data_IF_802565719175
#
_entry.id   IF_802565719175
#
_cell.length_a   1.000
_cell.length_b   1.000
_cell.length_c   1.000
_cell.angle_alpha   90.00
_cell.angle_beta   90.00
_cell.angle_gamma   90.00
#
_symmetry.space_group_name_H-M   'P 1'
#
loop_
_entity.id
_entity.type
_entity.pdbx_description
1 polymer ?
#
# COMPACT_ATOMS: atom_id res chain seq x y z
N UNK A 1 7.31 40.20 -16.73
CA UNK A 1 7.80 39.00 -16.93
C UNK A 1 9.14 39.41 -15.98
N UNK A 2 8.94 39.22 -14.66
CA UNK A 2 10.66 39.36 -13.79
C UNK A 2 11.02 38.12 -14.00
N UNK A 3 12.34 38.03 -14.53
CA UNK A 3 13.22 37.37 -14.60
C UNK A 3 14.00 36.47 -13.03
N UNK A 4 13.74 35.28 -13.64
CA UNK A 4 14.24 34.36 -11.78
C UNK A 4 15.40 34.54 -11.72
N UNK A 5 16.04 35.24 -10.85
CA UNK A 5 17.09 35.63 -10.31
C UNK A 5 18.06 34.73 -10.60
N UNK A 6 19.19 35.12 -11.24
CA UNK A 6 20.83 34.86 -11.12
C UNK A 6 21.15 35.19 -9.49
N UNK A 7 22.08 34.57 -9.48
CA UNK A 7 22.73 34.81 -8.17
C UNK A 7 24.04 34.88 -8.04
N UNK A 8 24.89 35.58 -8.04
CA UNK A 8 26.45 35.79 -8.20
C UNK A 8 26.49 35.19 -6.90
N UNK A 9 27.67 33.41 -7.08
CA UNK A 9 28.62 33.00 -6.45
C UNK A 9 29.92 32.87 -6.16
N UNK A 10 30.70 33.73 -5.67
CA UNK A 10 32.12 33.71 -5.57
C UNK A 10 32.66 35.46 -5.76
N UNK A 11 34.22 35.48 -6.00
CA UNK A 11 34.45 36.78 -5.76
C UNK A 11 35.28 37.19 -7.08
N UNK A 12 35.59 37.76 -7.23
CA UNK A 12 36.70 38.82 -8.01
C UNK A 12 36.36 37.88 -9.31
N UNK A 13 37.81 37.30 -10.01
CA UNK A 13 37.91 35.87 -11.29
C UNK A 13 37.38 34.88 -11.33
N UNK A 14 36.69 34.48 -9.73
CA UNK A 14 36.40 33.32 -9.36
C UNK A 14 34.71 33.23 -9.25
N UNK A 15 34.20 34.52 -9.42
CA UNK A 15 32.47 34.80 -9.33
C UNK A 15 31.81 34.27 -10.96
N UNK A 16 30.84 33.47 -10.26
CA UNK A 16 29.93 32.67 -11.37
C UNK A 16 28.47 33.55 -11.26
N UNK A 17 27.75 33.91 -12.59
CA UNK A 17 26.66 34.07 -12.27
C UNK A 17 25.79 33.12 -12.45
N UNK A 18 24.96 32.36 -11.52
CA UNK A 18 24.62 30.94 -11.19
C UNK A 18 22.92 31.51 -11.53
N UNK A 19 22.65 30.81 -12.88
CA UNK A 19 20.98 30.99 -13.08
C UNK A 19 20.52 29.07 -12.68
N UNK A 20 18.98 29.22 -12.68
CA UNK A 20 18.29 27.74 -12.16
C UNK A 20 17.40 27.20 -13.12
N UNK A 21 17.26 25.82 -13.27
CA UNK A 21 16.42 25.60 -14.24
C UNK A 21 16.17 24.37 -12.92
N UNK A 22 14.99 23.66 -13.91
CA UNK A 22 14.30 21.96 -13.86
C UNK A 22 13.95 21.50 -14.70
N UNK A 23 13.82 20.41 -14.53
CA UNK A 23 13.23 19.45 -16.14
C UNK A 23 11.94 18.91 -15.24
N UNK A 24 11.52 19.73 -14.17
CA UNK A 24 9.87 19.53 -13.61
C UNK A 24 9.88 20.51 -13.37
N UNK A 25 8.32 20.54 -14.39
CA UNK A 25 7.80 22.01 -14.21
C UNK A 25 7.56 22.25 -12.93
N UNK A 26 6.81 21.22 -12.43
CA UNK A 26 6.39 21.74 -10.84
C UNK A 26 7.65 22.50 -10.14
N UNK A 27 8.81 22.00 -9.84
CA UNK A 27 10.10 22.39 -9.07
C UNK A 27 10.88 23.35 -10.22
N UNK A 28 10.41 24.44 -10.98
CA UNK A 28 10.84 25.13 -12.00
C UNK A 28 11.43 26.22 -11.03
N UNK A 29 10.72 27.08 -10.18
CA UNK A 29 10.39 28.55 -9.65
C UNK A 29 11.59 27.88 -7.87
N UNK A 30 12.54 28.03 -7.74
CA UNK A 30 13.53 27.70 -6.35
C UNK A 30 12.37 28.74 -5.55
N UNK A 31 11.95 29.56 -5.23
CA UNK A 31 10.75 30.22 -4.45
C UNK A 31 9.72 29.56 -3.95
N UNK A 32 9.27 28.38 -4.86
CA UNK A 32 8.26 28.10 -4.03
C UNK A 32 8.37 26.52 -3.71
N UNK A 33 9.82 26.21 -3.70
CA UNK A 33 10.56 24.86 -3.38
C UNK A 33 12.03 24.60 -2.57
N UNK A 34 11.73 23.54 -1.79
CA UNK A 34 12.78 23.19 -0.79
C UNK A 34 13.61 22.24 -1.48
N UNK A 35 14.85 22.46 -1.23
CA UNK A 35 15.93 21.41 -2.02
C UNK A 35 16.72 21.03 -0.88
N UNK A 36 16.79 19.72 -0.40
CA UNK A 36 17.61 19.00 0.49
C UNK A 36 18.68 17.95 -0.28
N UNK A 37 20.22 18.41 0.44
CA UNK A 37 20.69 17.42 0.18
C UNK A 37 20.77 16.28 0.41
N UNK A 38 20.27 14.74 -0.31
CA UNK A 38 20.50 13.53 0.21
C UNK A 38 21.21 13.38 1.39
N UNK A 39 22.56 13.53 1.33
CA UNK A 39 23.66 13.46 2.55
C UNK A 39 23.16 13.91 3.44
N UNK A 40 22.41 14.97 3.76
CA UNK A 40 22.05 15.62 4.77
C UNK A 40 20.86 15.02 5.61
N UNK A 41 19.95 14.05 4.92
CA UNK A 41 19.13 13.33 5.21
C UNK A 41 19.74 12.26 6.32
N UNK A 42 19.24 12.02 7.36
CA UNK A 42 19.48 10.92 8.29
C UNK A 42 18.30 9.84 8.12
N UNK A 43 18.67 9.08 7.34
CA UNK A 43 17.26 7.75 6.90
C UNK A 43 18.17 6.76 7.70
N UNK A 44 17.28 6.54 8.61
CA UNK A 44 17.52 5.30 9.91
C UNK A 44 16.09 4.64 10.51
N UNK A 45 15.90 3.21 10.17
CA UNK A 45 14.74 3.00 10.88
C UNK A 45 14.35 1.74 9.93
N UNK A 46 13.62 0.46 10.56
CA UNK A 46 13.17 -0.75 10.33
C UNK A 46 12.70 -0.75 8.83
N UNK A 47 12.29 -0.05 8.25
CA UNK A 47 11.72 0.12 7.06
C UNK A 47 12.91 0.61 6.09
N UNK A 48 13.96 1.25 6.23
CA UNK A 48 14.81 1.81 5.43
C UNK A 48 16.70 0.67 6.01
N UNK A 49 16.23 -0.66 5.49
CA UNK A 49 17.02 -1.23 5.78
C UNK A 49 18.35 -1.20 4.15
N UNK A 50 17.82 -0.70 3.59
CA UNK A 50 18.48 -0.17 1.91
C UNK A 50 17.97 0.70 1.66
N UNK A 51 18.78 2.20 1.17
CA UNK A 51 19.04 2.57 -0.23
C UNK A 51 19.08 2.22 -1.92
N UNK A 52 18.48 2.90 -2.04
CA UNK A 52 18.34 2.31 -3.68
C UNK A 52 19.05 3.91 -4.48
N UNK A 53 20.02 3.45 -4.53
CA UNK A 53 20.99 4.47 -5.22
C UNK A 53 21.48 4.26 -6.73
N UNK A 54 22.11 5.35 -7.45
CA UNK A 54 22.63 5.16 -8.56
C UNK A 54 23.85 6.09 -8.19
N UNK A 55 25.21 5.54 -8.90
CA UNK A 55 26.28 6.19 -8.67
C UNK A 55 26.30 7.00 -9.84
N UNK A 56 26.82 8.38 -9.98
CA UNK A 56 26.64 8.94 -11.02
C UNK A 56 27.36 10.16 -10.92
N UNK A 57 27.44 11.17 -12.26
CA UNK A 57 27.71 13.32 -12.14
C UNK A 57 26.18 13.30 -11.36
N UNK A 58 26.77 14.87 -10.53
CA UNK A 58 25.43 15.09 -10.15
C UNK A 58 25.51 15.38 -8.78
N UNK A 59 24.72 15.85 -7.68
CA UNK A 59 24.29 15.48 -6.11
C UNK A 59 23.36 15.17 -6.19
N UNK A 60 22.27 13.71 -5.41
CA UNK A 60 21.02 13.66 -5.07
C UNK A 60 20.56 14.61 -4.29
N UNK A 61 19.24 15.14 -4.53
CA UNK A 61 18.72 16.10 -3.68
C UNK A 61 17.25 15.66 -3.17
N UNK A 62 16.64 15.61 -2.05
CA UNK A 62 14.79 15.58 -2.17
C UNK A 62 14.80 17.03 -2.56
N UNK A 63 13.80 17.11 -3.52
CA UNK A 63 13.11 18.54 -3.69
C UNK A 63 11.60 18.24 -2.92
N UNK A 64 11.08 19.31 -2.33
CA UNK A 64 9.92 19.43 -1.23
C UNK A 64 9.35 20.85 -2.06
N UNK A 65 7.67 20.37 -2.19
CA UNK A 65 6.68 21.26 -2.67
C UNK A 65 5.73 21.47 -1.62
N UNK A 66 5.55 22.92 -1.20
CA UNK A 66 4.29 22.60 -0.82
C UNK A 66 2.70 22.66 -1.60
N UNK A 67 2.08 22.10 -1.34
CA UNK A 67 0.66 22.28 -2.43
C UNK A 67 -0.21 22.56 -1.20
N UNK A 68 -0.59 23.56 -1.07
CA UNK A 68 -2.13 23.99 -0.42
C UNK A 68 -3.39 22.74 -0.43
N UNK A 69 -3.97 22.26 0.37
CA UNK A 69 -4.96 21.05 0.05
C UNK A 69 -6.32 21.88 0.19
N UNK A 70 -6.76 22.33 -1.37
CA UNK A 70 -7.70 23.25 -1.50
C UNK A 70 -9.15 22.69 -1.86
N UNK A 71 -8.76 21.75 -2.45
CA UNK A 71 -10.52 20.67 -2.73
C UNK A 71 -10.36 19.58 -2.31
N UNK A 72 -11.22 18.58 -2.95
CA UNK A 72 -11.96 17.70 -2.70
C UNK A 72 -11.39 16.37 -2.89
N UNK A 73 -10.41 16.97 -4.37
CA UNK A 73 -9.44 16.02 -4.62
C UNK A 73 -8.12 15.50 -4.07
N UNK A 74 -7.95 16.73 -3.24
CA UNK A 74 -6.34 16.30 -2.66
C UNK A 74 -7.21 15.52 -1.27
N UNK A 75 -7.90 15.35 -0.90
CA UNK A 75 -8.45 14.40 0.27
C UNK A 75 -7.44 13.23 0.33
N UNK A 76 -7.40 12.73 -0.76
CA UNK A 76 -6.64 11.49 -0.77
C UNK A 76 -4.97 11.31 -0.78
N UNK A 77 -4.41 12.96 -0.72
CA UNK A 77 -3.36 13.26 -0.80
C UNK A 77 -2.60 12.93 0.61
N UNK A 78 -1.96 11.80 0.48
CA UNK A 78 -1.14 11.35 2.12
C UNK A 78 -0.29 12.59 3.05
N UNK A 79 -0.04 13.85 2.14
CA UNK A 79 0.43 15.27 2.52
C UNK A 79 0.21 16.44 1.90
N UNK A 80 0.19 17.80 2.26
CA UNK A 80 0.07 18.83 1.71
C UNK A 80 1.57 19.36 1.28
N UNK A 81 2.49 18.17 0.98
CA UNK A 81 3.67 18.71 0.42
C UNK A 81 4.15 16.86 -0.72
N UNK A 82 4.57 17.40 -1.39
CA UNK A 82 4.90 16.84 -2.55
C UNK A 82 6.81 16.82 -2.63
N UNK A 83 6.97 15.40 -2.14
CA UNK A 83 8.48 15.20 -2.22
C UNK A 83 8.48 14.32 -3.22
N UNK A 84 10.09 14.80 -4.44
CA UNK A 84 10.86 14.04 -5.37
C UNK A 84 12.37 13.83 -5.04
N UNK A 85 12.72 13.07 -5.70
CA UNK A 85 14.41 12.14 -5.43
C UNK A 85 14.94 13.10 -6.99
N UNK A 86 15.24 14.28 -7.00
CA UNK A 86 16.35 14.89 -8.22
C UNK A 86 17.65 14.78 -7.84
N UNK A 87 18.19 15.23 -8.69
CA UNK A 87 19.64 15.37 -9.44
C UNK A 87 20.12 16.64 -9.35
N UNK A 88 20.76 17.16 -8.83
CA UNK A 88 21.25 18.73 -8.77
C UNK A 88 22.67 18.42 -9.58
N UNK A 89 22.59 19.29 -11.07
CA UNK A 89 23.77 19.73 -11.92
C UNK A 89 23.94 20.45 -11.82
N UNK A 90 25.31 20.95 -11.79
CA UNK A 90 26.03 22.09 -12.39
C UNK A 90 26.66 22.33 -13.57
N UNK A 91 26.61 23.26 -14.32
CA UNK A 91 26.90 23.13 -15.82
C UNK A 91 27.48 24.77 -15.91
N UNK A 92 29.14 24.71 -16.45
CA UNK A 92 29.47 25.76 -16.31
C UNK A 92 29.96 26.17 -17.81
N UNK A 93 29.68 27.42 -18.08
CA UNK A 93 29.83 28.08 -19.65
C UNK A 93 30.56 29.38 -19.66
N UNK A 94 32.18 29.53 -19.37
CA UNK A 94 33.10 30.64 -19.06
C UNK A 94 32.31 31.13 -17.30
N UNK A 95 32.04 32.54 -17.44
CA UNK A 95 31.41 32.84 -15.95
C UNK A 95 30.33 32.68 -15.72
N UNK A 96 29.41 32.32 -16.16
CA UNK A 96 28.30 31.76 -15.98
C UNK A 96 28.17 30.20 -15.77
N UNK A 97 27.40 29.79 -14.68
CA UNK A 97 27.02 29.04 -14.01
C UNK A 97 25.50 28.32 -14.38
N UNK A 98 25.10 27.18 -14.75
CA UNK A 98 23.62 26.88 -14.05
C UNK A 98 23.41 25.46 -13.67
N UNK A 99 22.29 26.00 -12.40
CA UNK A 99 22.54 25.02 -11.68
C UNK A 99 21.05 24.18 -12.43
N UNK A 100 21.07 22.86 -13.19
CA UNK A 100 19.69 22.20 -12.94
C UNK A 100 19.50 21.06 -12.32
N UNK A 101 18.14 21.44 -11.62
CA UNK A 101 17.81 19.89 -11.11
C UNK A 101 17.02 19.18 -12.29
N UNK A 102 17.53 17.60 -12.16
CA UNK A 102 17.31 16.92 -13.07
C UNK A 102 16.72 16.00 -12.28
N UNK A 103 15.35 15.35 -13.41
CA UNK A 103 14.72 14.27 -13.20
C UNK A 103 15.59 12.87 -13.64
N UNK A 104 16.09 12.40 -12.59
CA UNK A 104 17.03 10.90 -12.72
C UNK A 104 16.08 9.77 -13.47
N UNK A 105 14.95 10.02 -13.91
CA UNK A 105 13.55 9.03 -14.09
C UNK A 105 13.55 8.83 -15.49
N UNK A 106 13.55 10.10 -15.73
CA UNK A 106 13.21 10.95 -17.09
C UNK A 106 14.46 10.80 -18.18
N UNK A 107 15.59 10.96 -17.51
CA UNK A 107 17.18 10.64 -18.02
C UNK A 107 17.83 10.09 -17.06
N UNK A 108 18.63 8.80 -16.91
CA UNK A 108 19.28 8.06 -16.47
C UNK A 108 21.00 8.79 -17.15
N UNK A 109 20.78 9.87 -17.55
CA UNK A 109 22.78 10.04 -18.00
C UNK A 109 22.60 11.75 -18.19
N UNK A 110 23.95 12.04 -17.86
CA UNK A 110 24.08 13.52 -18.55
C UNK A 110 25.39 13.41 -19.16
N UNK A 111 25.39 14.54 -20.33
CA UNK A 111 25.56 14.43 -21.51
C UNK A 111 27.04 15.92 -21.18
N UNK A 112 28.58 15.20 -20.99
CA UNK A 112 29.52 16.29 -20.43
C UNK A 112 30.51 16.51 -21.60
N UNK A 113 30.73 17.22 -22.08
CA UNK A 113 31.80 17.60 -23.33
C UNK A 113 31.77 16.11 -24.52
N UNK A 114 30.74 16.02 -24.76
CA UNK A 114 29.82 15.01 -25.75
C UNK A 114 30.50 13.48 -25.13
N UNK A 115 30.49 13.43 -23.73
CA UNK A 115 30.14 11.70 -23.85
C UNK A 115 29.20 11.71 -22.34
N UNK A 116 28.46 10.17 -22.72
CA UNK A 116 26.88 10.53 -21.40
C UNK A 116 27.66 9.87 -20.58
N UNK A 117 27.63 10.00 -19.31
CA UNK A 117 27.78 9.48 -17.68
C UNK A 117 26.78 9.11 -17.06
N UNK A 118 26.05 8.75 -16.04
CA UNK A 118 25.41 7.97 -15.59
C UNK A 118 24.92 9.57 -14.61
N UNK A 119 23.90 9.59 -14.32
CA UNK A 119 23.54 10.64 -13.20
C UNK A 119 23.31 9.87 -12.08
N UNK A 120 23.85 10.54 -10.90
CA UNK A 120 23.91 10.09 -9.53
C UNK A 120 22.61 10.13 -9.38
N UNK A 121 21.64 9.06 -8.42
CA UNK A 121 20.21 8.68 -7.87
C UNK A 121 20.23 8.56 -7.05
N UNK A 122 19.11 9.39 -5.37
CA UNK A 122 18.59 8.51 -4.60
C UNK A 122 17.70 8.51 -5.16
N UNK A 123 16.74 7.36 -5.32
CA UNK A 123 15.10 6.83 -5.20
C UNK A 123 14.54 6.74 -4.24
N UNK A 124 15.13 6.59 -2.86
CA UNK A 124 14.80 6.00 -1.41
C UNK A 124 14.02 7.68 -0.65
N UNK A 125 14.82 8.80 -1.23
CA UNK A 125 15.02 9.75 0.22
C UNK A 125 13.37 10.72 -0.28
N UNK A 126 12.62 10.66 -0.98
CA UNK A 126 11.02 11.20 -1.27
C UNK A 126 10.44 10.19 0.00
N UNK A 127 10.37 8.92 -0.54
CA UNK A 127 9.70 8.26 0.50
C UNK A 127 9.71 8.35 1.40
N UNK A 128 11.22 7.99 2.09
CA UNK A 128 12.15 8.83 3.49
C UNK A 128 11.37 9.90 4.81
N UNK A 129 10.86 11.03 3.49
CA UNK A 129 10.63 12.31 3.63
C UNK A 129 9.20 12.06 4.06
N UNK A 130 8.29 11.75 3.54
CA UNK A 130 6.84 11.12 3.20
C UNK A 130 6.69 10.36 4.52
N UNK A 131 7.17 9.50 5.33
CA UNK A 131 7.14 8.85 6.28
C UNK A 131 7.59 9.45 7.43
N UNK A 132 8.75 9.84 7.29
CA UNK A 132 9.10 10.96 8.58
C UNK A 132 7.90 12.06 9.12
N UNK A 133 7.62 12.47 7.99
CA UNK A 133 6.42 14.06 8.06
C UNK A 133 5.08 13.10 8.70
N UNK A 134 5.03 11.78 8.42
CA UNK A 134 3.90 11.15 8.58
C UNK A 134 3.50 10.00 9.69
N UNK A 135 4.89 9.78 10.59
CA UNK A 135 5.53 8.92 11.48
C UNK A 135 4.57 7.22 11.50
N UNK A 136 4.31 6.65 10.38
CA UNK A 136 2.97 6.39 10.65
C UNK A 136 3.51 4.66 11.51
N UNK A 137 4.92 4.20 11.51
CA UNK A 137 5.38 3.44 12.37
C UNK A 137 4.84 2.68 13.69
N UNK A 138 4.86 4.65 14.47
CA UNK A 138 4.64 4.43 15.91
C UNK A 138 2.77 4.22 16.18
N UNK A 139 2.07 3.89 15.46
CA UNK A 139 0.37 4.01 15.36
C UNK A 139 0.41 2.04 15.02
N UNK A 140 1.03 1.43 14.54
CA UNK A 140 0.69 0.37 14.28
C UNK A 140 0.05 -0.43 15.46
N UNK A 141 0.71 -0.71 15.97
CA UNK A 141 0.07 -1.62 17.68
C UNK A 141 -0.81 -1.19 18.17
N UNK A 142 -0.29 0.52 18.40
CA UNK A 142 -1.82 1.48 18.97
C UNK A 142 -2.86 0.80 18.06
N UNK A 143 -3.52 1.29 17.11
CA UNK A 143 -3.89 1.03 15.99
C UNK A 143 -4.88 -0.45 15.98
N UNK A 144 -3.95 -1.31 16.19
CA UNK A 144 -4.86 -2.56 16.37
C UNK A 144 -5.13 -2.99 17.88
N UNK A 145 -4.67 -2.26 18.91
CA UNK A 145 -4.93 -2.31 20.08
C UNK A 145 -6.47 -1.83 20.22
N UNK A 146 -6.52 -0.55 19.85
CA UNK A 146 -7.26 0.75 19.94
C UNK A 146 -7.75 1.05 18.31
N UNK A 147 -8.76 0.14 17.79
CA UNK A 147 -9.17 0.44 16.44
C UNK A 147 -9.83 1.81 16.67
N UNK A 148 -11.09 1.42 17.78
CA UNK A 148 -11.92 2.79 17.76
C UNK A 148 -11.46 4.00 17.83
N UNK A 149 -10.60 4.36 18.57
CA UNK A 149 -10.02 5.61 18.99
C UNK A 149 -9.44 6.01 16.93
N UNK A 150 -9.00 5.19 16.18
CA UNK A 150 -8.49 5.52 14.76
C UNK A 150 -9.25 5.01 14.05
N UNK A 151 -11.18 4.57 14.22
CA UNK A 151 -11.98 4.87 13.15
C UNK A 151 -11.60 5.94 11.94
N UNK A 152 -11.73 6.98 11.88
CA UNK A 152 -11.34 8.00 11.11
C UNK A 152 -9.98 8.02 10.34
N UNK A 153 -8.94 7.31 10.77
CA UNK A 153 -8.18 6.91 10.03
C UNK A 153 -8.26 6.23 8.76
N UNK A 154 -9.15 5.28 8.87
CA UNK A 154 -9.48 4.65 7.81
C UNK A 154 -9.30 4.97 6.41
N UNK A 155 -8.22 5.17 5.41
CA UNK A 155 -8.68 6.10 4.31
C UNK A 155 -7.59 5.36 2.84
N UNK A 156 -7.99 5.32 1.72
CA UNK A 156 -7.09 5.37 0.65
C UNK A 156 -6.30 6.69 0.69
N UNK A 157 -5.07 6.30 0.70
CA UNK A 157 -3.86 7.39 0.06
C UNK A 157 -3.59 7.08 -0.90
N UNK A 158 -3.02 8.42 -1.77
CA UNK A 158 -2.08 8.34 -3.00
C UNK A 158 -1.18 8.97 -2.32
N UNK A 159 0.36 8.58 -2.98
CA UNK A 159 1.42 8.80 -2.37
C UNK A 159 1.79 10.00 -3.33
N UNK A 160 1.49 10.58 -4.53
CA UNK A 160 1.36 11.73 -5.64
C UNK A 160 0.48 11.88 -5.83
N UNK A 161 0.24 13.45 -6.43
CA UNK A 161 -0.61 13.89 -7.10
C UNK A 161 -1.11 12.87 -8.64
N UNK A 162 -2.31 12.71 -8.26
CA UNK A 162 -3.17 11.94 -9.07
C UNK A 162 -2.56 11.85 -10.85
N UNK A 163 -2.49 10.77 -11.72
CA UNK A 163 -2.20 11.29 -13.00
C UNK A 163 -2.86 10.14 -13.84
N UNK A 164 -3.99 10.71 -14.67
CA UNK A 164 -5.38 9.85 -15.05
C UNK A 164 -4.63 8.95 -16.15
N UNK A 165 -3.37 9.01 -16.94
CA UNK A 165 -2.37 8.30 -17.58
C UNK A 165 -1.76 6.51 -16.65
N UNK A 166 -1.98 6.89 -15.74
CA UNK A 166 -0.78 5.77 -14.96
C UNK A 166 -2.27 5.16 -13.93
N UNK A 167 -1.73 3.50 -14.33
CA UNK A 167 -2.28 2.35 -13.79
C UNK A 167 -2.02 2.63 -12.14
N UNK A 168 -3.43 2.99 -11.42
CA UNK A 168 -3.21 2.61 -9.74
C UNK A 168 -2.55 1.22 -9.28
N UNK A 169 -1.51 1.25 -8.50
CA UNK A 169 -1.25 -0.38 -7.81
C UNK A 169 -1.59 0.38 -6.30
N UNK A 170 -2.65 -0.33 -5.65
CA UNK A 170 -2.97 -0.32 -4.51
C UNK A 170 -2.71 -1.12 -3.74
N UNK A 171 -1.53 -0.88 -2.61
CA UNK A 171 -1.22 -1.68 -1.42
C UNK A 171 -2.09 -1.55 -0.21
N UNK A 172 -2.23 -2.70 0.06
CA UNK A 172 -3.06 -2.85 1.64
C UNK A 172 -2.27 -3.67 2.48
N UNK A 173 -1.71 -3.10 3.65
CA UNK A 173 -0.41 -3.78 4.99
C UNK A 173 -1.65 -4.74 5.61
N UNK A 174 -0.77 -5.43 6.36
CA UNK A 174 -1.19 -6.78 7.29
C UNK A 174 -1.80 -6.09 8.79
N UNK A 175 -1.92 -7.31 9.57
CA UNK A 175 -2.28 -6.94 11.00
C UNK A 175 -0.55 -6.47 11.63
N UNK A 176 -1.33 -5.78 12.76
CA UNK A 176 0.16 -5.41 13.38
C UNK A 176 0.78 -4.01 12.58
N UNK A 177 0.68 -3.71 11.18
CA UNK A 177 1.44 -3.35 10.42
C UNK A 177 0.85 -1.94 9.98
N UNK A 178 1.45 -1.02 9.01
CA UNK A 178 1.17 0.27 8.84
C UNK A 178 1.32 0.05 6.92
N UNK A 179 1.04 1.68 6.32
CA UNK A 179 1.51 1.46 4.76
C UNK A 179 3.13 1.66 5.09
N UNK A 180 3.84 2.30 5.47
CA UNK A 180 5.38 1.95 5.91
C UNK A 180 6.13 0.84 5.24
N UNK A 181 5.28 -0.47 6.05
CA UNK A 181 5.65 -1.79 5.42
C UNK A 181 6.04 -1.88 3.85
N UNK A 182 5.34 -0.63 3.14
CA UNK A 182 5.87 -1.08 1.37
C UNK A 182 6.73 -0.14 1.14
N UNK A 183 7.79 0.56 2.25
CA UNK A 183 8.38 1.44 1.60
C UNK A 183 9.59 0.55 0.55
N UNK A 184 10.42 -0.18 1.29
CA UNK A 184 11.36 -1.00 0.58
C UNK A 184 10.81 -1.34 -0.88
N UNK A 185 9.51 -1.61 -0.86
CA UNK A 185 8.69 -2.46 -2.36
C UNK A 185 8.81 -1.13 -3.08
N UNK A 186 8.48 0.02 -2.42
CA UNK A 186 7.99 1.53 -3.31
C UNK A 186 9.62 2.11 -4.03
N UNK A 187 10.21 1.46 -3.23
CA UNK A 187 11.61 2.20 -3.32
C UNK A 187 12.24 1.80 -4.55
N UNK A 188 12.24 0.41 -4.85
CA UNK A 188 12.64 -0.42 -5.86
C UNK A 188 11.79 -0.19 -7.10
N UNK A 189 9.99 -0.19 -7.29
CA UNK A 189 9.45 0.01 -8.27
C UNK A 189 9.61 1.58 -8.43
N UNK A 190 9.71 2.69 -7.61
CA UNK A 190 9.72 3.86 -7.85
C UNK A 190 10.98 4.42 -8.74
N UNK A 191 12.03 3.27 -8.64
CA UNK A 191 13.44 3.65 -9.29
C UNK A 191 13.49 3.09 -10.76
N UNK A 192 12.89 2.18 -10.49
CA UNK A 192 12.58 2.10 -12.21
C UNK A 192 11.90 3.01 -13.25
N UNK A 193 12.57 3.64 -14.01
CA UNK A 193 11.73 4.43 -15.18
C UNK A 193 10.50 3.96 -15.53
N UNK A 194 9.84 2.67 -16.35
CA UNK A 194 9.55 2.13 -16.86
C UNK A 194 8.18 1.78 -16.21
N UNK A 195 8.46 1.46 -14.63
CA UNK A 195 7.62 0.83 -13.79
C UNK A 195 6.98 2.53 -13.44
N UNK A 196 8.13 3.43 -13.19
CA UNK A 196 7.18 5.03 -12.94
C UNK A 196 6.44 5.45 -13.73
N UNK A 197 6.60 5.64 -14.77
CA UNK A 197 6.22 5.85 -15.79
C UNK A 197 4.59 5.61 -16.26
N UNK A 198 4.36 4.02 -16.00
CA UNK A 198 2.98 3.75 -16.04
C UNK A 198 2.32 3.22 -15.10
N UNK A 199 2.76 3.33 -13.70
CA UNK A 199 2.29 3.48 -12.80
C UNK A 199 2.58 4.35 -11.65
N UNK A 200 1.06 4.66 -11.07
CA UNK A 200 1.30 5.42 -9.26
C UNK A 200 0.74 4.68 -8.33
N UNK A 201 1.26 4.70 -7.05
CA UNK A 201 0.99 3.88 -6.11
C UNK A 201 0.15 4.39 -5.34
N UNK A 202 -0.89 3.74 -4.33
CA UNK A 202 -2.05 3.76 -3.56
C UNK A 202 -1.68 3.10 -2.31
N UNK A 203 -2.36 3.59 -1.31
CA UNK A 203 -1.82 2.77 -0.09
C UNK A 203 -3.83 3.28 0.54
N UNK A 204 -4.16 1.92 1.65
CA UNK A 204 -5.14 2.12 1.71
C UNK A 204 -4.84 1.66 3.84
N UNK A 205 -5.03 3.07 4.27
CA UNK A 205 -4.32 2.48 6.03
C UNK A 205 -5.74 2.58 6.53
N UNK A 206 -5.48 1.44 7.69
CA UNK A 206 -6.88 1.63 8.13
C UNK A 206 -6.32 0.85 10.09
N UNK A 207 -7.33 0.51 10.65
CA UNK A 207 -6.76 0.20 12.05
C UNK A 207 -6.59 -1.62 11.59
N UNK A 208 -5.59 -2.25 11.81
CA UNK A 208 -5.67 -3.47 11.61
C UNK A 208 -6.24 -4.44 12.71
N UNK A 209 -6.77 -3.65 14.14
CA UNK A 209 -7.47 -4.45 14.83
C UNK A 209 -8.89 -4.85 14.56
N UNK A 210 -9.76 -4.00 13.39
CA UNK A 210 -10.53 -4.72 12.54
C UNK A 210 -10.73 -6.27 12.26
N UNK A 211 -12.01 -6.77 12.64
CA UNK A 211 -11.68 -7.81 11.64
C UNK A 211 -11.73 -7.89 10.03
N UNK A 212 -11.39 -8.38 9.34
CA UNK A 212 -10.95 -8.25 8.10
C UNK A 212 -12.27 -8.15 7.06
N UNK A 213 -13.09 -8.73 7.35
CA UNK A 213 -14.20 -8.52 6.28
C UNK A 213 -15.22 -7.20 6.52
N UNK A 214 -15.11 -6.24 7.85
CA UNK A 214 -15.25 -5.15 7.92
C UNK A 214 -13.72 -3.79 7.46
N UNK A 215 -12.84 -4.35 7.33
CA UNK A 215 -11.65 -3.68 6.38
C UNK A 215 -11.75 -3.72 5.73
N UNK A 216 -12.18 -4.54 4.39
CA UNK A 216 -13.19 -4.60 3.39
C UNK A 216 -14.02 -3.52 2.71
N UNK A 217 -15.60 -3.69 3.82
CA UNK A 217 -15.91 -2.53 3.84
C UNK A 217 -15.74 -1.51 3.91
N UNK A 218 -15.16 -0.90 4.44
CA UNK A 218 -14.14 0.10 5.05
C UNK A 218 -13.07 0.98 3.30
N UNK A 219 -12.43 -0.24 2.95
CA UNK A 219 -12.02 -0.37 1.85
C UNK A 219 -13.23 0.10 0.28
N UNK A 220 -13.79 -0.59 0.37
CA UNK A 220 -15.44 -0.27 -0.76
C UNK A 220 -15.49 0.56 -1.09
N UNK A 221 -15.98 0.96 0.58
CA UNK A 221 -16.70 3.00 0.39
C UNK A 221 -15.28 3.94 0.35
N UNK A 222 -13.85 3.77 0.59
CA UNK A 222 -13.14 4.26 0.32
C UNK A 222 -13.28 4.70 -1.83
N UNK A 223 -13.03 3.44 -1.86
CA UNK A 223 -12.59 3.01 -3.98
C UNK A 223 -13.95 3.96 -4.63
N UNK A 224 -15.32 3.43 -3.65
CA UNK A 224 -16.31 4.29 -3.83
C UNK A 224 -16.70 5.57 -4.28
N UNK A 225 -15.49 6.14 -3.23
CA UNK A 225 -15.66 7.82 -3.02
C UNK A 225 -14.34 8.13 -3.78
N UNK A 226 -13.60 7.57 -4.42
CA UNK A 226 -12.47 7.56 -5.04
C UNK A 226 -13.17 7.76 -6.76
N UNK A 227 -14.06 6.95 -6.92
CA UNK A 227 -14.75 6.59 -8.24
C UNK A 227 -15.35 7.96 -8.88
N UNK A 228 -16.12 8.74 -7.48
CA UNK A 228 -16.63 9.55 -7.64
C UNK A 228 -15.52 10.81 -7.97
N UNK A 229 -14.33 10.58 -7.37
CA UNK A 229 -13.48 12.20 -7.35
C UNK A 229 -12.90 11.83 -8.15
N UNK A 230 -12.33 10.98 -9.11
CA UNK A 230 -11.45 10.47 -9.79
C UNK A 230 -12.50 9.55 -11.30
N UNK A 231 -13.43 10.06 -12.32
CA UNK A 231 -14.17 9.11 -12.70
C UNK A 231 -13.38 8.40 -13.93
N UNK A 232 -13.27 7.69 -14.08
CA UNK A 232 -12.57 7.05 -15.25
C UNK A 232 -10.89 6.84 -14.75
N UNK A 233 -10.59 6.44 -14.11
CA UNK A 233 -9.40 5.91 -13.68
C UNK A 233 -9.10 5.13 -14.28
N UNK A 234 -7.96 4.31 -14.64
CA UNK A 234 -7.46 3.79 -14.81
C UNK A 234 -8.00 1.76 -13.55
N UNK A 235 -7.80 0.87 -14.51
CA UNK A 235 -8.07 -0.37 -13.26
C UNK A 235 -7.40 -0.20 -12.73
N UNK A 236 -7.84 -0.77 -11.35
CA UNK A 236 -6.49 -1.04 -10.45
C UNK A 236 -5.61 -1.97 -9.95
N UNK A 237 -4.18 -2.50 -9.90
CA UNK A 237 -3.68 -3.98 -9.75
C UNK A 237 -3.83 -3.91 -8.08
N UNK A 238 -4.14 -4.59 -7.10
CA UNK A 238 -4.20 -4.98 -5.75
C UNK A 238 -3.29 -6.00 -5.35
N UNK A 239 -2.27 -5.36 -4.19
CA UNK A 239 -1.28 -5.75 -3.84
C UNK A 239 -1.60 -6.00 -2.21
N UNK A 240 -2.11 -7.11 -1.78
CA UNK A 240 -2.18 -7.22 -0.26
C UNK A 240 -1.16 -8.30 0.33
N UNK A 241 -0.14 -7.77 1.57
CA UNK A 241 0.38 -8.73 2.32
C UNK A 241 -0.74 -8.87 3.77
N UNK A 242 -0.53 -10.27 3.60
CA UNK A 242 -0.85 -11.01 4.73
C UNK A 242 -2.70 -11.06 5.35
N UNK A 243 -2.70 -10.26 6.43
CA UNK A 243 -4.39 -9.62 6.60
C UNK A 243 -5.08 -8.66 4.99
N UNK A 244 -4.40 -7.85 5.11
CA UNK A 244 -4.17 -7.14 3.64
C UNK A 244 -4.54 -8.06 2.44
N UNK A 245 -4.13 -8.99 2.44
CA UNK A 245 -3.91 -9.78 1.48
C UNK A 245 -5.87 -10.32 1.12
N UNK A 246 -6.44 -11.00 2.78
CA UNK A 246 -7.73 -11.61 2.81
C UNK A 246 -8.28 -10.41 2.37
N UNK A 247 -8.45 -8.25 2.52
CA UNK A 247 -9.14 -7.66 2.64
C UNK A 247 -9.32 -7.75 1.47
N UNK A 248 -7.78 -7.39 0.59
CA UNK A 248 -7.60 -7.53 -0.90
C UNK A 248 -8.37 -8.82 -1.67
N UNK A 249 -8.74 -10.26 -1.28
CA UNK A 249 -9.67 -10.83 -1.64
C UNK A 249 -10.79 -10.76 -2.10
N UNK A 250 -11.57 -10.14 -1.19
CA UNK A 250 -12.83 -9.86 -0.89
C UNK A 250 -13.27 -8.65 -1.53
N UNK A 251 -12.35 -7.89 -2.35
CA UNK A 251 -12.47 -6.97 -3.21
C UNK A 251 -12.68 -7.86 -4.72
N UNK A 252 -11.99 -9.35 -4.96
CA UNK A 252 -12.31 -9.65 -6.22
C UNK A 252 -13.29 -10.81 -6.19
N UNK A 253 -13.76 -10.69 -4.98
CA UNK A 253 -15.41 -11.92 -5.26
C UNK A 253 -16.17 -11.38 -4.89
N UNK A 254 -17.35 -12.51 -5.74
CA UNK A 254 -18.97 -12.44 -5.49
C UNK A 254 -19.10 -13.26 -4.38
N UNK A 255 -19.97 -12.50 -3.36
CA UNK A 255 -20.33 -13.15 -2.07
C UNK A 255 -21.75 -13.85 -2.38
N UNK A 256 -22.39 -13.00 -3.44
CA UNK A 256 -23.95 -13.89 -3.01
C UNK A 256 -24.67 -13.94 -2.07
N UNK A 257 -25.35 -14.82 -1.37
CA UNK A 257 -26.09 -15.11 -0.22
C UNK A 257 -24.65 -16.06 0.69
N UNK A 258 -23.83 -16.74 -0.24
CA UNK A 258 -23.22 -17.15 0.55
C UNK A 258 -22.50 -17.00 2.28
N UNK A 259 -21.70 -16.13 1.89
CA UNK A 259 -21.54 -15.84 3.61
C UNK A 259 -22.87 -15.28 4.68
N UNK A 260 -23.97 -15.04 4.19
CA UNK A 260 -25.23 -14.81 5.26
C UNK A 260 -26.10 -15.97 5.37
N UNK A 261 -25.90 -16.87 4.08
CA UNK A 261 -26.35 -17.92 4.66
C UNK A 261 -25.61 -19.21 5.60
N UNK A 262 -24.23 -18.96 5.60
CA UNK A 262 -23.37 -19.59 6.22
C UNK A 262 -23.85 -19.14 8.03
N UNK A 263 -24.24 -17.83 8.22
CA UNK A 263 -24.25 -17.44 9.44
C UNK A 263 -26.05 -17.58 10.21
N UNK A 264 -26.66 -16.98 8.96
CA UNK A 264 -28.27 -16.74 9.32
C UNK A 264 -29.08 -18.04 9.24
N UNK A 265 -28.75 -18.69 7.73
CA UNK A 265 -29.21 -19.57 8.20
C UNK A 265 -30.79 -19.97 7.04
N UNK A 266 -30.97 -18.44 6.91
CA UNK A 266 -32.49 -17.90 6.55
C UNK A 266 -32.45 -16.60 5.56
N UNK A 267 -33.37 -16.18 4.39
CA UNK A 267 -33.01 -14.83 4.07
C UNK A 267 -32.99 -13.63 5.15
N UNK A 268 -32.47 -12.95 4.12
CA UNK A 268 -32.62 -11.15 5.37
C UNK A 268 -33.51 -10.63 6.01
N UNK A 269 -35.08 -10.75 5.07
CA UNK A 269 -36.26 -10.47 5.65
C UNK A 269 -36.87 -11.29 6.62
N UNK A 270 -36.51 -12.73 6.60
CA UNK A 270 -36.42 -13.47 8.05
C UNK A 270 -36.36 -12.97 8.96
N UNK A 271 -34.74 -12.30 9.01
CA UNK A 271 -34.21 -12.21 10.37
C UNK A 271 -34.99 -11.05 11.04
N UNK A 272 -35.22 -11.35 12.29
CA UNK A 272 -35.75 -10.14 13.25
C UNK A 272 -34.49 -9.03 13.55
N UNK A 273 -33.39 -8.85 12.55
CA UNK A 273 -32.84 -7.49 13.15
C UNK A 273 -33.43 -6.04 13.16
N UNK A 274 -33.30 -5.09 13.83
CA UNK A 274 -33.58 -4.04 13.31
C UNK A 274 -32.74 -3.31 12.18
N UNK A 275 -33.38 -2.54 11.27
CA UNK A 275 -33.00 -2.11 9.76
C UNK A 275 -31.86 -1.62 9.85
N UNK A 276 -31.63 -0.88 10.57
CA UNK A 276 -29.79 -0.26 10.38
C UNK A 276 -28.71 -1.69 10.78
N UNK A 277 -28.69 -2.26 11.96
CA UNK A 277 -27.86 -3.08 12.00
C UNK A 277 -27.92 -4.48 10.94
N UNK A 278 -29.48 -4.62 10.53
CA UNK A 278 -29.07 -5.34 8.97
C UNK A 278 -28.94 -4.71 8.07
N UNK A 279 -28.70 -3.59 7.79
CA UNK A 279 -28.06 -2.57 6.52
C UNK A 279 -26.66 -3.05 6.64
N UNK A 280 -25.74 -2.98 7.91
CA UNK A 280 -24.55 -3.48 8.11
C UNK A 280 -23.93 -4.46 8.05
N UNK A 281 -24.99 -5.20 8.33
CA UNK A 281 -24.37 -6.94 8.55
C UNK A 281 -24.40 -7.24 7.02
N UNK A 282 -25.51 -7.19 6.62
CA UNK A 282 -25.32 -7.10 4.89
C UNK A 282 -24.64 -6.35 4.31
N UNK A 283 -24.06 -5.37 4.69
CA UNK A 283 -22.61 -4.62 3.63
C UNK A 283 -21.70 -5.78 3.80
N UNK A 284 -21.49 -6.14 5.10
CA UNK A 284 -20.04 -7.02 5.21
C UNK A 284 -20.21 -8.24 4.28
N UNK A 285 -21.56 -8.54 3.96
CA UNK A 285 -21.66 -10.19 4.45
C UNK A 285 -22.04 -10.23 2.60
N UNK A 286 -22.54 -9.18 1.95
CA UNK A 286 -23.63 -9.41 0.79
C UNK A 286 -22.58 -8.49 -0.31
N UNK A 287 -22.02 -8.73 -1.45
CA UNK A 287 -21.19 -7.78 -1.68
C UNK A 287 -20.92 -8.88 -3.34
N UNK A 288 -20.74 -7.72 -4.23
CA UNK A 288 -19.66 -7.93 -5.01
C UNK A 288 -18.54 -7.37 -5.59
N UNK A 289 -17.44 -8.21 -6.56
CA UNK A 289 -16.41 -7.95 -6.77
C UNK A 289 -16.27 -6.58 -7.66
N UNK A 290 -14.83 -5.93 -6.77
CA UNK A 290 -15.27 -4.48 -8.02
C UNK A 290 -14.59 -4.87 -9.71
N UNK A 291 -15.23 -4.22 -10.19
CA UNK A 291 -14.85 -4.45 -11.87
C UNK A 291 -13.75 -3.01 -12.33
N UNK A 292 -13.57 -2.13 -11.62
CA UNK A 292 -12.03 -1.48 -11.49
C UNK A 292 -11.10 -1.98 -10.89
N UNK A 293 -11.17 -3.72 -10.96
CA UNK A 293 -9.72 -3.93 -10.36
C UNK A 293 -9.82 -5.21 -11.66
N UNK A 294 -8.16 -4.80 -12.08
CA UNK A 294 -7.74 -5.47 -13.01
C UNK A 294 -7.24 -6.94 -12.78
N UNK A 295 -6.21 -6.65 -11.26
CA UNK A 295 -5.33 -7.69 -11.07
C UNK A 295 -5.44 -7.80 -9.53
N UNK A 296 -4.58 -9.05 -8.95
CA UNK A 296 -4.46 -9.12 -7.46
C UNK A 296 -3.22 -9.56 -7.19
N UNK A 297 -2.29 -9.85 -6.02
CA UNK A 297 -1.00 -9.76 -5.91
C UNK A 297 -0.60 -10.15 -4.20
N UNK A 298 -1.47 -11.71 -4.25
CA UNK A 298 -1.25 -11.88 -2.89
C UNK A 298 0.29 -12.12 -2.14
N UNK A 299 0.49 -11.68 -1.32
CA UNK A 299 2.29 -11.56 -0.70
C UNK A 299 1.41 -12.32 0.96
N UNK A 300 2.04 -13.41 0.94
CA UNK A 300 1.84 -14.21 2.36
C UNK A 300 0.82 -14.15 3.18
N UNK A 301 -0.39 -14.27 2.26
CA UNK A 301 -2.16 -14.33 2.99
C UNK A 301 -2.20 -15.88 3.28
N UNK A 302 -2.97 -15.30 4.39
CA UNK A 302 -3.35 -16.65 4.95
C UNK A 302 -4.91 -16.74 4.39
N UNK A 303 -4.91 -17.27 2.88
CA UNK A 303 -6.55 -17.54 2.48
C UNK A 303 -7.08 -18.66 3.50
N UNK A 304 -6.81 -19.72 4.30
CA UNK A 304 -7.12 -20.86 4.99
C UNK A 304 -6.63 -20.18 6.74
N UNK A 305 -6.63 -19.33 6.74
CA UNK A 305 -6.16 -18.80 8.34
C UNK A 305 -4.55 -18.49 8.49
N UNK A 306 -4.67 -18.25 9.67
CA UNK A 306 -3.48 -18.85 10.53
C UNK A 306 -3.71 -19.27 11.70
N UNK A 307 -2.79 -20.38 12.44
CA UNK A 307 -3.12 -21.27 13.34
C UNK A 307 -2.80 -20.29 14.66
N UNK A 308 -3.36 -20.18 15.40
CA UNK A 308 -2.85 -19.85 17.04
C UNK A 308 -1.46 -20.52 17.61
N UNK A 309 -0.92 -21.37 17.01
CA UNK A 309 0.44 -22.43 17.41
C UNK A 309 1.65 -21.39 16.90
N UNK A 310 1.21 -20.12 16.61
CA UNK A 310 2.41 -19.29 15.99
C UNK A 310 2.70 -18.68 17.23
N UNK A 311 3.34 -18.50 18.18
CA UNK A 311 3.85 -18.00 19.18
C UNK A 311 3.89 -16.53 18.87
N UNK A 312 3.55 -15.89 17.40
CA UNK A 312 3.21 -14.69 17.11
C UNK A 312 1.80 -14.20 17.68
N UNK A 313 0.34 -14.68 17.01
CA UNK A 313 -0.61 -14.85 18.14
C UNK A 313 -1.10 -14.63 19.30
N UNK A 314 -0.43 -15.76 19.67
CA UNK A 314 0.29 -16.17 21.55
C UNK A 314 0.80 -14.74 22.06
N UNK A 315 1.88 -14.24 21.28
CA UNK A 315 2.43 -12.67 22.03
C UNK A 315 1.56 -11.96 22.37
N UNK A 316 0.74 -11.78 20.91
CA UNK A 316 -0.41 -10.69 21.03
C UNK A 316 -1.14 -10.33 22.33
N UNK A 317 -1.28 -11.54 23.19
CA UNK A 317 -2.19 -11.68 23.99
C UNK A 317 -3.59 -10.80 24.05
N UNK A 318 -4.63 -12.01 24.10
CA UNK A 318 -6.08 -11.42 23.89
C UNK A 318 -6.34 -9.51 24.30
N UNK A 319 -5.45 -9.15 23.62
CA UNK A 319 -5.34 -7.65 24.13
C UNK A 319 -7.02 -7.00 23.87
N UNK A 320 -7.31 -6.63 24.63
CA UNK A 320 -9.14 -6.41 24.60
C UNK A 320 -8.95 -4.94 23.47
N UNK A 321 -9.60 -5.61 22.26
CA UNK A 321 -9.59 -4.59 21.05
C UNK A 321 -10.78 -3.89 21.40
N UNK A 322 -10.59 -2.67 21.76
CA UNK A 322 -11.71 -1.83 22.06
C UNK A 322 -12.59 -1.60 20.26
N UNK A 323 -13.25 -2.39 19.81
CA UNK A 323 -14.59 -2.04 18.71
C UNK A 323 -15.13 -0.69 19.18
N UNK A 324 -15.63 0.01 17.76
CA UNK A 324 -16.33 1.06 17.93
C UNK A 324 -18.15 0.39 18.71
N UNK A 325 -18.11 1.23 19.82
CA UNK A 325 -20.02 0.97 20.08
C UNK A 325 -20.89 0.49 19.33
N UNK A 326 -21.23 1.43 17.91
CA UNK A 326 -21.54 0.65 16.89
C UNK A 326 -21.54 -1.12 16.69
N UNK A 327 -20.23 -1.25 16.57
CA UNK A 327 -20.06 -2.42 16.04
C UNK A 327 -20.43 -3.35 16.95
N UNK A 328 -20.38 -3.07 18.51
CA UNK A 328 -20.68 -4.10 19.75
C UNK A 328 -22.02 -4.19 19.02
N UNK A 329 -22.60 -3.18 19.52
CA UNK A 329 -24.39 -2.91 19.59
C UNK A 329 -24.99 -3.97 18.54
N UNK A 330 -24.14 -4.32 17.31
CA UNK A 330 -24.78 -4.72 16.01
C UNK A 330 -24.40 -5.90 16.21
N UNK A 331 -23.31 -6.44 16.73
CA UNK A 331 -22.74 -7.70 17.02
C UNK A 331 -23.50 -8.53 17.93
N UNK A 332 -23.91 -7.99 19.21
CA UNK A 332 -24.71 -8.15 20.45
C UNK A 332 -25.35 -8.45 19.68
N UNK A 333 -26.35 -7.50 18.87
CA UNK A 333 -27.97 -8.11 17.58
C UNK A 333 -27.89 -9.04 16.99
N UNK A 334 -26.77 -9.00 16.06
CA UNK A 334 -26.78 -10.17 15.26
C UNK A 334 -26.52 -11.64 15.76
N UNK A 335 -25.44 -11.38 16.75
CA UNK A 335 -25.37 -12.74 17.60
C UNK A 335 -26.49 -13.66 17.97
N UNK A 336 -27.83 -12.93 17.88
CA UNK A 336 -29.14 -13.53 18.61
C UNK A 336 -29.44 -14.56 17.54
N UNK A 337 -29.15 -14.13 16.50
CA UNK A 337 -29.91 -14.95 15.19
C UNK A 337 -28.99 -15.49 14.66
N UNK A 338 -27.77 -15.93 14.76
CA UNK A 338 -26.51 -16.60 14.19
C UNK A 338 -26.65 -18.39 14.67
N UNK A 339 -26.64 -19.02 13.52
CA UNK A 339 -26.62 -20.10 13.68
C UNK A 339 -25.49 -20.97 13.68
N UNK A 340 -24.05 -20.37 13.87
CA UNK A 340 -23.20 -21.44 13.51
C UNK A 340 -22.75 -22.07 14.93
N UNK A 341 -21.81 -23.26 14.76
CA UNK A 341 -21.63 -23.97 16.39
C UNK A 341 -20.75 -23.04 16.68
N UNK A 342 -19.51 -22.30 16.47
CA UNK A 342 -18.35 -21.54 17.21
C UNK A 342 -18.86 -20.63 18.51
N UNK A 343 -20.59 -20.38 18.64
CA UNK A 343 -21.02 -19.35 19.48
C UNK A 343 -21.66 -20.09 21.37
N UNK A 344 -21.68 -21.56 20.63
CA UNK A 344 -22.00 -22.33 21.84
C UNK A 344 -21.34 -22.16 22.89
N UNK A 345 -20.37 -21.97 23.41
CA UNK A 345 -19.05 -22.03 24.22
C UNK A 345 -18.45 -20.85 24.50
N UNK A 346 -19.07 -19.56 24.19
CA UNK A 346 -18.40 -18.53 24.75
C UNK A 346 -19.50 -17.19 24.57
N UNK A 347 -19.15 -16.60 25.49
CA UNK A 347 -19.72 -15.08 25.52
C UNK A 347 -20.07 -14.62 24.75
N UNK A 348 -21.03 -14.42 23.78
CA UNK A 348 -20.94 -13.34 22.23
C UNK A 348 -20.45 -12.19 22.23
N UNK A 349 -19.34 -11.98 21.73
CA UNK A 349 -18.27 -11.11 21.46
C UNK A 349 -18.65 -10.66 19.90
N UNK A 350 -18.50 -9.72 19.71
CA UNK A 350 -17.70 -9.12 17.89
C UNK A 350 -16.77 -9.66 17.84
N UNK A 351 -16.92 -10.57 16.66
CA UNK A 351 -15.23 -11.01 16.35
C UNK A 351 -14.18 -9.73 16.12
N UNK A 352 -13.09 -9.93 16.48
CA UNK A 352 -11.39 -9.59 16.59
C UNK A 352 -11.09 -9.20 15.21
N UNK A 353 -10.20 -8.63 14.65
CA UNK A 353 -9.05 -8.97 13.55
C UNK A 353 -8.71 -11.08 13.85
N UNK A 354 -8.22 -11.11 14.77
CA UNK A 354 -7.39 -12.37 15.15
C UNK A 354 -8.53 -13.44 15.17
N UNK A 355 -9.69 -13.31 15.64
CA UNK A 355 -10.66 -14.13 15.66
C UNK A 355 -11.26 -14.35 14.06
N UNK A 356 -11.14 -13.46 13.75
CA UNK A 356 -11.59 -13.75 12.18
C UNK A 356 -10.05 -14.75 11.41
N UNK A 357 -8.74 -14.66 11.80
CA UNK A 357 -8.18 -14.94 11.22
C UNK A 357 -7.72 -16.59 11.70
N UNK A 358 -8.51 -16.88 12.44
CA UNK A 358 -8.90 -18.31 12.73
C UNK A 358 -9.03 -19.34 11.71
N UNK A 359 -8.43 -20.41 11.24
CA UNK A 359 -8.96 -21.33 10.40
C UNK A 359 -10.23 -22.21 10.39
N UNK A 360 -10.92 -22.34 11.65
CA UNK A 360 -12.06 -22.17 12.52
C UNK A 360 -13.24 -21.61 12.06
N UNK A 361 -12.61 -20.37 12.10
CA UNK A 361 -13.98 -19.27 11.42
C UNK A 361 -14.35 -19.13 10.27
N UNK A 362 -15.83 -19.33 11.02
CA UNK A 362 -17.11 -19.63 10.09
C UNK A 362 -16.70 -18.31 8.47
N UNK A 363 -16.19 -16.76 8.23
CA UNK A 363 -15.92 -16.93 7.01
C UNK A 363 -15.08 -16.77 6.82
N UNK A 364 -13.66 -17.17 7.39
CA UNK A 364 -12.60 -17.51 6.57
C UNK A 364 -13.05 -19.22 5.69
N UNK A 365 -13.60 -20.32 6.30
CA UNK A 365 -14.26 -21.12 5.56
C UNK A 365 -15.60 -20.55 4.66
N UNK A 366 -16.15 -20.28 4.92
CA UNK A 366 -16.70 -19.93 3.67
C UNK A 366 -16.31 -18.79 2.62
N UNK A 367 -15.37 -18.06 2.68
CA UNK A 367 -14.36 -17.09 1.91
C UNK A 367 -13.55 -18.79 0.97
N UNK A 368 -13.43 -19.11 1.62
CA UNK A 368 -12.95 -20.68 1.13
C UNK A 368 -13.27 -21.34 -0.53
N UNK A 369 -14.76 -21.32 -0.24
CA UNK A 369 -15.74 -21.85 -1.05
C UNK A 369 -16.04 -21.08 -2.19
N UNK A 370 -15.45 -19.54 -2.14
CA UNK A 370 -15.86 -18.84 -3.23
C UNK A 370 -14.98 -18.86 -3.84
N UNK A 371 -14.71 -18.91 -5.22
CA UNK A 371 -13.22 -18.37 -6.30
C UNK A 371 -13.33 -16.63 -6.56
N UNK A 372 -12.03 -16.68 -7.06
CA UNK A 372 -12.57 -15.43 -7.65
C UNK A 372 -12.64 -15.08 -8.60
N UNK A 373 -13.25 -13.99 -9.27
CA UNK A 373 -14.22 -13.73 -10.02
C UNK A 373 -13.54 -13.71 -11.63
N UNK A 374 -13.67 -14.55 -12.13
CA UNK A 374 -12.64 -15.51 -13.75
C UNK A 374 -12.11 -14.28 -14.20
N UNK A 375 -12.55 -13.40 -14.67
CA UNK A 375 -12.13 -12.04 -15.28
C UNK A 375 -10.60 -11.56 -14.69
N UNK A 376 -10.78 -11.95 -13.42
CA UNK A 376 -9.42 -10.47 -12.78
C UNK A 376 -8.11 -12.50 -12.29
N UNK A 377 -7.14 -11.97 -13.24
CA UNK A 377 -5.43 -13.09 -13.04
C UNK A 377 -5.14 -12.56 -11.64
N UNK A 378 -5.02 -13.43 -11.06
CA UNK A 378 -4.02 -13.13 -9.48
C UNK A 378 -2.47 -13.89 -9.40
N UNK A 379 -2.05 -13.93 -8.06
CA UNK A 379 -0.66 -13.87 -8.51
C UNK A 379 -0.01 -14.22 -7.16
N UNK A 380 0.70 -15.64 -6.70
CA UNK A 380 0.80 -15.59 -4.94
C UNK A 380 2.29 -15.39 -4.95
N UNK A 381 2.60 -14.81 -4.05
CA UNK A 381 4.28 -14.66 -3.14
C UNK A 381 4.42 -14.97 -2.21
N UNK A 382 5.26 -16.48 -1.70
CA UNK A 382 4.93 -17.40 -0.17
C UNK A 382 6.33 -17.13 0.06
N UNK A 383 5.98 -16.64 1.72
CA UNK A 383 7.23 -16.83 2.43
C UNK A 383 7.39 -18.07 2.51
N UNK A 384 9.21 -18.44 2.59
CA UNK A 384 9.32 -19.59 3.51
C UNK A 384 10.69 -19.69 3.90
N UNK A 385 10.80 -19.53 4.57
CA UNK A 385 12.00 -19.96 5.72
C UNK A 385 13.11 -20.79 5.64
N UNK A 386 13.52 -21.20 4.47
CA UNK A 386 13.94 -22.20 3.88
C UNK A 386 14.29 -23.94 4.86
N UNK A 387 12.91 -24.34 5.31
CA UNK A 387 12.53 -25.43 5.89
C UNK A 387 11.95 -26.20 5.00
N UNK A 388 11.74 -26.40 3.68
CA UNK A 388 11.40 -26.98 2.97
C UNK A 388 10.27 -25.95 2.05
N UNK A 389 9.88 -26.48 1.11
CA UNK A 389 9.10 -25.94 -0.05
C UNK A 389 8.06 -26.22 -0.38
N UNK A 390 7.01 -27.23 0.26
CA UNK A 390 5.65 -27.65 -0.14
C UNK A 390 5.56 -28.79 0.68
N UNK A 391 4.22 -29.04 0.91
CA UNK A 391 3.21 -28.48 1.83
C UNK A 391 3.96 -27.86 3.58
N UNK A 392 4.70 -28.52 3.52
CA UNK A 392 5.40 -27.81 4.97
C UNK A 392 6.03 -27.17 5.22
N UNK A 393 6.36 -26.16 4.33
CA UNK A 393 7.00 -24.77 4.63
C UNK A 393 5.91 -23.94 5.45
N UNK A 394 6.82 -22.90 5.62
CA UNK A 394 6.19 -21.78 6.38
C UNK A 394 6.84 -20.38 6.49
N UNK A 395 6.69 -19.11 6.35
CA UNK A 395 6.90 -17.80 6.95
C UNK A 395 7.12 -17.75 8.23
N UNK A 396 6.60 -18.38 9.06
CA UNK A 396 6.90 -18.56 10.33
C UNK A 396 5.38 -18.21 10.88
N UNK A 397 4.80 -17.72 9.79
CA UNK A 397 2.92 -17.12 10.42
C UNK A 397 2.36 -17.83 10.25
N UNK A 398 2.24 -18.12 8.52
CA UNK A 398 1.05 -18.12 7.48
C UNK A 398 1.99 -19.61 6.89
N UNK A 399 1.33 -21.00 7.44
CA UNK A 399 1.86 -21.81 6.42
C UNK A 399 1.79 -22.16 4.81
N UNK A 400 2.88 -22.93 4.15
CA UNK A 400 2.03 -22.46 2.83
C UNK A 400 0.82 -23.34 1.95
N UNK A 401 0.27 -24.22 2.91
CA UNK A 401 -1.13 -24.91 2.49
C UNK A 401 -2.25 -23.36 2.56
N UNK A 402 -2.07 -22.43 3.64
CA UNK A 402 -2.90 -21.50 3.68
C UNK A 402 -2.68 -20.34 2.35
N UNK A 403 -1.64 -19.80 2.15
CA UNK A 403 -1.09 -19.15 1.63
C UNK A 403 -1.15 -19.28 0.05
N UNK A 404 -1.06 -20.72 -0.36
CA UNK A 404 -1.35 -21.47 -1.62
C UNK A 404 -2.71 -21.25 -2.21
N UNK A 405 -3.12 -20.63 -3.35
CA UNK A 405 -4.43 -20.38 -4.15
C UNK A 405 -4.80 -21.31 -5.21
N UNK A 406 -5.03 -22.45 -5.90
CA UNK A 406 -5.10 -22.64 -6.78
C UNK A 406 -5.71 -21.65 -7.74
N UNK A 407 -5.00 -21.96 -8.77
CA UNK A 407 -5.81 -20.82 -10.06
C UNK A 407 -5.04 -19.95 -10.20
N UNK A 408 -3.54 -20.03 -9.62
CA UNK A 408 -2.77 -18.39 -9.69
C UNK A 408 -2.09 -18.36 -11.07
N UNK A 409 -2.36 -17.35 -11.93
CA UNK A 409 -1.78 -17.36 -12.79
C UNK A 409 0.54 -17.36 -12.72
N UNK A 410 0.82 -17.23 -11.28
CA UNK A 410 2.06 -17.52 -10.60
C UNK A 410 1.67 -17.53 -9.54
N UNK A 411 2.50 -18.51 -8.77
CA UNK A 411 2.99 -19.08 -7.78
C UNK A 411 4.65 -18.53 -7.11
N UNK A 412 5.22 -17.78 -6.54
CA UNK A 412 6.74 -17.28 -6.59
C UNK A 412 6.88 -18.04 -4.90
N UNK A 413 7.83 -18.95 -4.69
CA UNK A 413 7.93 -19.44 -3.11
C UNK A 413 9.59 -18.31 -2.94
N UNK A 414 9.90 -17.43 -1.85
CA UNK A 414 10.50 -16.49 -1.60
C UNK A 414 11.12 -16.90 -0.09
N UNK A 415 12.58 -17.17 -0.38
CA UNK A 415 13.61 -17.20 0.66
C UNK A 415 13.16 -16.27 1.96
N UNK A 416 12.10 -16.09 2.86
CA UNK A 416 11.77 -14.96 3.75
C UNK A 416 10.91 -15.79 4.87
N UNK A 417 11.16 -14.92 6.35
CA UNK A 417 10.05 -14.81 6.86
C UNK A 417 8.59 -14.37 6.34
N UNK A 418 7.53 -13.93 6.99
CA UNK A 418 6.43 -13.25 7.09
C UNK A 418 6.46 -12.57 5.85
N UNK A 419 7.46 -11.84 5.74
CA UNK A 419 7.61 -10.20 5.21
C UNK A 419 8.51 -10.27 3.77
N UNK A 420 7.27 -11.63 2.77
CA UNK A 420 7.57 -11.73 1.72
C UNK A 420 7.24 -10.62 0.63
N UNK A 421 7.24 -9.72 0.72
CA UNK A 421 7.10 -8.31 -0.16
C UNK A 421 7.87 -7.49 0.11
N UNK A 422 9.04 -7.85 1.53
CA UNK A 422 10.12 -6.59 1.75
C UNK A 422 11.70 -7.36 1.41
N UNK A 423 11.00 -9.17 0.58
CA UNK A 423 12.09 -9.55 0.52
C UNK A 423 12.71 -9.40 -1.09
N UNK A 424 14.04 -9.51 -1.14
CA UNK A 424 14.43 -8.75 -2.72
C UNK A 424 13.71 -10.13 -4.32
N UNK A 425 13.73 -11.07 -3.90
CA UNK A 425 12.85 -11.96 -4.93
C UNK A 425 11.37 -12.12 -5.05
N UNK A 426 10.66 -11.49 -3.64
CA UNK A 426 9.50 -11.11 -3.54
C UNK A 426 9.01 -9.84 -4.38
N UNK A 427 9.93 -8.77 -4.04
CA UNK A 427 10.03 -7.38 -4.99
C UNK A 427 10.32 -7.64 -6.34
N UNK A 428 10.74 -8.87 -6.51
CA UNK A 428 11.61 -8.74 -8.03
C UNK A 428 10.38 -9.29 -8.82
N UNK A 429 9.54 -10.13 -7.92
CA UNK A 429 8.34 -10.68 -8.89
C UNK A 429 7.02 -10.00 -8.83
N UNK A 430 6.69 -9.24 -7.95
CA UNK A 430 5.72 -7.92 -8.39
C UNK A 430 6.44 -7.22 -9.44
N UNK A 431 7.63 -6.90 -9.85
CA UNK A 431 7.99 -5.70 -10.36
C UNK A 431 7.56 -6.74 -11.88
N UNK A 432 7.97 -8.27 -12.02
CA UNK A 432 7.98 -9.15 -13.28
C UNK A 432 5.98 -9.09 -13.28
N UNK A 433 5.64 -8.91 -12.51
CA UNK A 433 4.19 -9.26 -12.49
C UNK A 433 3.54 -7.69 -13.11
N UNK A 434 3.88 -6.47 -12.66
CA UNK A 434 3.45 -5.21 -13.24
C UNK A 434 3.78 -5.03 -14.54
N UNK A 435 5.28 -5.44 -15.50
CA UNK A 435 5.76 -5.59 -16.24
C UNK A 435 4.53 -6.19 -17.24
N UNK A 436 3.94 -7.51 -16.86
CA UNK A 436 3.36 -8.52 -17.54
C UNK A 436 1.84 -8.15 -17.67
N UNK A 437 1.30 -6.87 -16.57
CA UNK A 437 -0.21 -6.33 -16.43
C UNK A 437 0.09 -5.36 -17.32
N UNK A 438 1.21 -4.61 -18.09
CA UNK A 438 1.19 -4.23 -19.29
C UNK A 438 1.22 -4.40 -20.23
N UNK A 439 1.59 -5.54 -20.30
CA UNK A 439 1.80 -6.15 -21.82
C UNK A 439 -0.16 -6.55 -22.12
N UNK A 440 -0.85 -6.74 -21.39
CA UNK A 440 -2.20 -6.82 -21.39
C UNK A 440 -3.11 -6.20 -21.24
N UNK A 441 -3.20 -4.67 -21.12
CA UNK A 441 -3.55 -3.76 -21.76
C UNK A 441 -3.34 -2.85 -22.99
N UNK A 442 -2.29 -3.62 -23.39
CA UNK A 442 -2.33 -3.06 -24.99
C UNK A 442 -2.53 -3.96 -26.25
#
# INVERSE_FOLDING_TARGET
MERAGSVTIGTGANAYEVTFASDLKAFADPRNCHFVPADELAISGKDYQQRVRRDGIGAPVLAELDTPLKNARERFLISDRIYYSMTAVLEFQGAQARLIMKDPLASGTVSIAGRSYPLAADFSIGTAALLAENRPQRLGFIRMIRPAKYAATARLVILQPYDPNKIPVLMTHGLQDTPATWAPLLNELRSDPEIDKHYQFWVFSYPSGYPFPYSAELLREELDRLDKTYPGHKKIVLIGHSMGGMVSRLMVTNSGMTFWDAYFGKPPDQVPMNSKDKQFVESLLIFKHRSDVSRVIFCSTPHRGAGLATNWVGRIGIALTKLPGQMISVGLDATKYVVTPENSARKPHFPTSIDTLSPKNTFVRTMNTLPIADHIPYNSIIGDRGRGDTPNSSDGVVPYWSSHLDGAQSEKIVPSEHGSHQNKQGMDEVDRILRLNLHNET
#
